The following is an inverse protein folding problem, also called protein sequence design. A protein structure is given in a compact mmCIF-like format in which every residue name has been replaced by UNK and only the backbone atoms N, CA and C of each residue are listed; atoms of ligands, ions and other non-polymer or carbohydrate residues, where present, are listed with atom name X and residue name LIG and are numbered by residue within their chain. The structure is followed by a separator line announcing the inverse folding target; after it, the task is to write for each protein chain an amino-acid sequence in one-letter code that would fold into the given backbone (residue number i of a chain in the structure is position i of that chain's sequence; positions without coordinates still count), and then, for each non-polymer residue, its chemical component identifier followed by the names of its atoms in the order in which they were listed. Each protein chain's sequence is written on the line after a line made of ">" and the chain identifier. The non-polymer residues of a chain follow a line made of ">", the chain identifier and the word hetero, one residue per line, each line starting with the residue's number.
data_IF_789500401740
#
_entry.id   IF_789500401740
#
_cell.length_a   1.000
_cell.length_b   1.000
_cell.length_c   1.000
_cell.angle_alpha   90.00
_cell.angle_beta   90.00
_cell.angle_gamma   90.00
#
_symmetry.space_group_name_H-M   'P 1'
#
loop_
_entity.id
_entity.type
_entity.pdbx_description
1 polymer ?
#
# COMPACT_ATOMS: atom_id res chain seq x y z
N UNK A 1 -17.77 7.89 -2.98
CA UNK A 1 -16.58 8.70 -3.56
C UNK A 1 -16.30 9.94 -4.24
N UNK A 2 -16.44 11.10 -4.22
CA UNK A 2 -16.46 11.97 -4.49
C UNK A 2 -16.17 12.27 -6.52
N UNK A 3 -14.95 12.16 -6.64
CA UNK A 3 -14.52 12.34 -8.09
C UNK A 3 -14.70 11.28 -9.00
N UNK A 4 -15.35 10.26 -8.71
CA UNK A 4 -15.83 8.70 -9.43
C UNK A 4 -14.56 7.97 -9.89
N UNK A 5 -13.53 8.36 -9.95
CA UNK A 5 -12.54 8.06 -11.13
C UNK A 5 -12.24 6.32 -9.80
N UNK A 6 -11.63 5.85 -11.08
CA UNK A 6 -11.05 4.42 -10.52
C UNK A 6 -9.59 4.34 -10.34
N UNK A 7 -9.66 3.78 -9.01
CA UNK A 7 -8.17 3.14 -8.38
C UNK A 7 -7.54 2.19 -9.00
N UNK A 8 -6.11 2.72 -9.35
CA UNK A 8 -4.88 1.60 -9.83
C UNK A 8 -4.28 1.04 -9.06
N UNK A 9 -4.32 -0.20 -8.01
CA UNK A 9 -3.46 -0.57 -7.25
C UNK A 9 -1.73 -1.18 -7.68
N UNK A 10 -1.01 -0.75 -6.95
CA UNK A 10 0.67 -0.58 -7.30
C UNK A 10 1.10 -1.54 -6.43
N UNK A 11 1.95 -2.39 -6.40
CA UNK A 11 2.44 -3.19 -5.49
C UNK A 11 3.80 -3.46 -5.84
N UNK A 12 4.17 -2.59 -4.79
CA UNK A 12 6.22 -2.45 -4.77
C UNK A 12 6.60 -3.80 -4.14
N UNK A 13 7.77 -4.54 -4.54
CA UNK A 13 8.66 -5.48 -3.76
C UNK A 13 10.14 -4.95 -4.06
N UNK A 14 10.40 -5.10 -3.05
CA UNK A 14 12.25 -4.97 -2.77
C UNK A 14 12.47 -3.31 -2.42
N UNK A 15 11.30 -2.34 -2.45
CA UNK A 15 11.62 -0.94 -2.49
C UNK A 15 12.31 -0.55 -1.10
N UNK A 16 11.35 -1.55 -0.04
CA UNK A 16 12.67 -1.17 1.38
C UNK A 16 13.50 -1.80 1.48
N UNK A 17 14.66 -2.12 0.67
CA UNK A 17 15.71 -2.70 0.67
C UNK A 17 16.62 -1.50 -0.09
N UNK A 18 16.09 -1.25 -0.97
CA UNK A 18 16.58 0.16 -1.61
C UNK A 18 16.91 1.15 -0.75
N UNK A 19 15.11 1.57 -0.09
CA UNK A 19 15.27 3.35 0.71
C UNK A 19 14.90 2.20 2.34
N UNK A 20 15.92 1.93 2.94
CA UNK A 20 15.53 1.70 3.92
C UNK A 20 14.97 2.88 5.58
N UNK A 21 13.62 2.49 5.75
CA UNK A 21 13.19 3.34 6.97
C UNK A 21 14.16 3.71 7.74
N UNK A 22 13.86 5.21 7.54
CA UNK A 22 14.84 6.19 8.73
C UNK A 22 16.60 5.95 8.14
N UNK A 23 16.58 6.29 6.97
CA UNK A 23 18.28 5.94 6.50
C UNK A 23 18.09 6.79 5.19
N UNK A 24 18.85 7.55 4.95
CA UNK A 24 18.97 8.17 3.77
C UNK A 24 19.54 7.93 2.84
N UNK A 25 20.51 7.06 3.39
CA UNK A 25 21.10 6.26 1.67
C UNK A 25 20.68 5.39 0.69
N UNK A 26 20.58 5.36 -0.58
CA UNK A 26 19.96 4.11 -1.36
C UNK A 26 21.08 3.27 -1.49
N UNK A 27 20.59 2.09 -1.57
CA UNK A 27 21.36 0.91 -1.60
C UNK A 27 20.37 0.57 -2.59
N UNK A 28 22.25 -0.10 -3.94
CA UNK A 28 21.42 -0.89 -5.01
C UNK A 28 20.99 -2.28 -4.74
N UNK A 29 19.41 -2.09 -5.40
CA UNK A 29 18.76 -3.31 -5.81
C UNK A 29 17.89 -3.38 -6.22
N UNK A 30 17.17 -4.42 -6.97
CA UNK A 30 16.06 -4.28 -7.83
C UNK A 30 14.53 -3.87 -7.46
N UNK A 31 13.89 -3.49 -7.97
CA UNK A 31 12.43 -2.91 -7.05
C UNK A 31 11.19 -3.62 -8.20
N UNK A 32 10.50 -4.82 -7.87
CA UNK A 32 9.39 -5.04 -8.60
C UNK A 32 8.39 -4.13 -8.65
N UNK A 33 7.58 -3.70 -9.88
CA UNK A 33 6.50 -3.07 -10.27
C UNK A 33 5.42 -3.90 -10.33
N UNK A 34 4.32 -3.73 -9.76
CA UNK A 34 2.92 -4.76 -10.27
C UNK A 34 2.23 -3.75 -10.41
N UNK A 35 1.13 -3.72 -11.69
CA UNK A 35 0.39 -3.18 -11.94
C UNK A 35 -0.94 -3.56 -12.21
N UNK A 36 -1.82 -3.66 -10.78
CA UNK A 36 -3.01 -4.07 -10.76
C UNK A 36 -4.11 -3.27 -11.63
N UNK A 37 -5.38 -4.59 -11.87
CA UNK A 37 -6.73 -4.29 -12.84
C UNK A 37 -7.34 -2.69 -11.78
N UNK A 38 -8.23 -1.85 -12.24
CA UNK A 38 -8.55 -0.84 -11.69
C UNK A 38 -9.53 -1.54 -11.07
N UNK A 39 -10.11 -0.75 -9.62
CA UNK A 39 -10.47 -0.94 -9.01
C UNK A 39 -11.76 0.61 -9.15
N UNK A 40 -13.35 -0.27 -9.63
CA UNK A 40 -13.95 0.99 -9.87
C UNK A 40 -14.72 1.71 -8.44
N UNK A 41 -15.11 2.71 -8.63
CA UNK A 41 -15.43 3.92 -7.11
C UNK A 41 -16.57 4.42 -7.72
N UNK A 42 -17.07 4.48 -8.71
CA UNK A 42 -18.74 4.89 -9.42
C UNK A 42 -19.55 4.00 -8.30
N UNK A 43 -20.14 4.70 -8.29
CA UNK A 43 -21.49 4.42 -7.56
C UNK A 43 -21.52 3.84 -5.78
N UNK A 44 -20.24 4.13 -5.28
CA UNK A 44 -19.50 3.56 -3.94
C UNK A 44 -19.73 4.78 -3.22
N UNK A 45 -20.44 4.55 -1.60
CA UNK A 45 -20.72 5.69 -1.22
C UNK A 45 -19.78 6.07 -0.09
N UNK A 46 -19.59 7.14 0.48
CA UNK A 46 -18.59 7.39 1.83
C UNK A 46 -18.49 6.34 2.79
N UNK A 47 -19.35 5.55 3.24
CA UNK A 47 -19.43 4.67 3.96
C UNK A 47 -18.93 3.46 3.50
N UNK A 48 -18.48 3.16 2.52
CA UNK A 48 -18.07 2.26 1.98
C UNK A 48 -16.53 2.43 1.73
N UNK A 49 -16.04 3.93 1.89
CA UNK A 49 -14.65 3.88 1.87
C UNK A 49 -13.66 3.06 2.73
N UNK A 50 -14.15 2.48 3.82
CA UNK A 50 -12.90 1.64 4.84
C UNK A 50 -13.31 0.33 4.20
N UNK A 51 -13.96 -0.29 3.76
CA UNK A 51 -13.99 -1.58 3.00
C UNK A 51 -13.42 -1.95 1.45
N UNK A 52 -13.33 -0.36 0.53
CA UNK A 52 -12.72 -0.16 -0.47
C UNK A 52 -11.55 -0.10 -0.56
N UNK A 53 -10.60 0.68 0.90
CA UNK A 53 -9.48 0.57 1.36
C UNK A 53 -8.81 -0.84 1.73
N UNK A 54 -9.66 -1.51 2.52
CA UNK A 54 -9.17 -3.16 2.65
C UNK A 54 -9.23 -3.97 1.54
N UNK A 55 -10.35 -3.93 0.58
CA UNK A 55 -10.23 -4.22 -0.96
C UNK A 55 -9.13 -4.32 -1.70
N UNK A 56 -8.82 -3.16 -1.46
CA UNK A 56 -7.10 -2.03 -2.39
C UNK A 56 -6.07 -3.07 -1.54
N UNK A 57 -6.31 -2.78 -0.54
CA UNK A 57 -5.10 -3.70 0.62
C UNK A 57 -4.59 -4.63 0.55
N UNK A 58 -6.00 -5.76 0.41
CA UNK A 58 -5.65 -7.17 -0.35
C UNK A 58 -5.44 -7.53 -1.57
N UNK A 59 -5.28 -6.77 -2.65
CA UNK A 59 -5.29 -6.63 -3.78
C UNK A 59 -3.67 -6.34 -4.15
N UNK A 60 -3.06 -5.64 -3.20
CA UNK A 60 -1.62 -4.71 -3.11
C UNK A 60 -1.19 -6.35 -2.47
N UNK A 61 -0.90 -6.71 -1.40
CA UNK A 61 -1.12 -7.55 -0.68
C UNK A 61 -0.70 -9.23 -1.06
N UNK A 62 -1.60 -9.53 -2.62
CA UNK A 62 -1.74 -10.59 -2.81
C UNK A 62 -0.33 -10.49 -4.17
N UNK A 63 0.36 -10.17 -4.44
CA UNK A 63 1.21 -9.75 -4.87
C UNK A 63 2.51 -9.32 -4.16
N UNK A 64 2.82 -9.32 -2.94
CA UNK A 64 3.59 -8.83 -2.04
C UNK A 64 4.37 -10.51 -1.93
N UNK A 65 5.97 -10.51 -1.73
CA UNK A 65 6.35 -12.14 -1.25
C UNK A 65 5.98 -12.15 0.16
N UNK A 66 5.98 -13.49 0.90
CA UNK A 66 5.30 -13.43 2.11
C UNK A 66 5.83 -13.04 3.51
N UNK A 67 7.39 -12.34 3.17
CA UNK A 67 8.19 -11.53 4.18
C UNK A 67 7.63 -9.97 3.95
N UNK A 68 6.94 -9.54 3.03
CA UNK A 68 6.44 -8.21 2.76
C UNK A 68 5.10 -8.45 2.84
N UNK A 69 4.29 -9.28 3.36
CA UNK A 69 3.02 -9.42 3.52
C UNK A 69 2.85 -8.71 5.19
N UNK A 70 1.57 -7.75 5.10
CA UNK A 70 1.40 -7.17 6.42
C UNK A 70 1.19 -8.14 7.75
N UNK A 71 1.18 -8.28 9.22
CA UNK A 71 1.06 -9.15 9.60
C UNK A 71 -0.16 -8.95 10.03
N UNK A 72 -1.13 -9.30 9.23
CA UNK A 72 -2.60 -9.42 9.64
C UNK A 72 -3.86 -8.18 9.54
N UNK A 73 -5.16 -8.26 9.38
CA UNK A 73 -5.44 -6.60 9.58
C UNK A 73 -5.73 -5.81 10.74
N UNK A 74 -4.33 -5.01 10.79
CA UNK A 74 -4.16 -3.98 11.93
C UNK A 74 -2.91 -3.81 12.30
N UNK A 75 -1.69 -3.99 11.61
CA UNK A 75 -0.40 -3.38 11.84
C UNK A 75 0.56 -2.24 11.60
N UNK A 76 -0.79 -1.66 10.85
CA UNK A 76 -0.11 -0.20 10.43
C UNK A 76 -1.18 1.31 10.97
N UNK A 77 -1.78 0.77 12.09
CA UNK A 77 -2.47 1.81 13.01
C UNK A 77 -1.58 2.32 14.05
N UNK A 78 -0.63 2.95 13.75
CA UNK A 78 0.37 3.53 14.78
C UNK A 78 1.65 3.20 14.70
N UNK A 79 2.63 3.32 13.86
CA UNK A 79 3.80 3.81 13.95
C UNK A 79 3.93 5.57 14.01
N UNK A 80 3.86 5.55 15.05
CA UNK A 80 4.12 6.81 15.77
C UNK A 80 4.85 7.62 15.01
N UNK A 81 4.44 9.25 14.95
CA UNK A 81 5.36 10.30 14.34
C UNK A 81 5.97 10.80 15.12
N UNK A 82 7.48 10.13 15.56
CA UNK A 82 8.39 10.31 16.31
C UNK A 82 8.43 12.08 16.15
N UNK A 83 8.08 12.84 16.60
CA UNK A 83 7.87 14.27 16.46
C UNK A 83 9.82 14.37 17.53
N UNK A 84 10.64 14.29 17.02
CA UNK A 84 12.40 14.91 17.17
C UNK A 84 12.69 15.55 16.93
N UNK A 85 12.86 16.61 16.99
CA UNK A 85 13.82 18.03 16.58
C UNK A 85 15.24 17.43 16.83
#
# INVERSE_FOLDING_TARGET
>A
MRAGAPIVPITLEGADRVMRKGKWEVYPGTVRVTIHPPVETAGRSLTERATLAREVQGIIASALPPHQRPAGPQAAAGAEVDDQL
#
